data_IF_109393632188
#
_entry.id   IF_109393632188
#
_cell.length_a   1.000
_cell.length_b   1.000
_cell.length_c   1.000
_cell.angle_alpha   90.00
_cell.angle_beta   90.00
_cell.angle_gamma   90.00
#
_symmetry.space_group_name_H-M   'P 1'
#
loop_
_entity.id
_entity.type
_entity.pdbx_description
1 polymer ?
#
# COMPACT_ATOMS: atom_id res chain seq x y z
N UNK A 1 -10.33 -26.28 -22.95
CA UNK A 1 -8.84 -26.11 -21.86
C UNK A 1 -8.87 -24.73 -21.53
N UNK A 2 -10.13 -24.49 -20.94
CA UNK A 2 -9.78 -22.55 -20.01
C UNK A 2 -10.05 -23.05 -18.64
N UNK A 3 -9.48 -23.55 -18.13
CA UNK A 3 -9.56 -23.08 -16.24
C UNK A 3 -9.26 -22.26 -16.33
N UNK A 4 -9.73 -21.41 -16.03
CA UNK A 4 -10.07 -20.00 -15.40
C UNK A 4 -10.47 -20.50 -13.80
N UNK A 5 -9.03 -21.13 -13.41
CA UNK A 5 -8.71 -21.13 -11.75
C UNK A 5 -9.04 -20.10 -11.52
N UNK A 6 -9.46 -19.41 -10.73
CA UNK A 6 -9.47 -18.06 -9.72
C UNK A 6 -8.03 -18.14 -9.05
N UNK A 7 -6.90 -18.50 -9.98
CA UNK A 7 -5.66 -17.86 -9.05
C UNK A 7 -5.88 -16.94 -7.99
N UNK A 8 -6.76 -17.38 -6.26
CA UNK A 8 -5.93 -16.23 -5.62
C UNK A 8 -4.84 -15.78 -5.31
N UNK A 9 -5.04 -14.40 -6.18
CA UNK A 9 -4.06 -13.25 -6.43
C UNK A 9 -3.33 -13.24 -4.82
N UNK A 10 -2.36 -13.45 -4.44
CA UNK A 10 -1.95 -13.81 -3.07
C UNK A 10 -0.87 -12.13 -3.30
N UNK A 11 -1.04 -11.24 -4.17
CA UNK A 11 -1.22 -9.93 -3.63
C UNK A 11 -1.31 -9.46 -3.04
N UNK A 12 -0.48 -8.36 -1.93
CA UNK A 12 -1.22 -7.75 -0.86
C UNK A 12 -1.39 -6.45 -1.91
N UNK A 13 -2.69 -5.76 -1.45
CA UNK A 13 -3.18 -4.31 -1.63
C UNK A 13 -2.88 -3.76 -0.13
N UNK A 14 -1.86 -2.33 -0.88
CA UNK A 14 -1.78 -1.64 -0.15
C UNK A 14 -1.96 -0.11 -0.38
N UNK A 15 -2.47 0.77 0.13
CA UNK A 15 -2.92 1.83 0.16
C UNK A 15 -1.93 3.12 0.73
N UNK A 16 -2.20 4.26 0.12
CA UNK A 16 -1.00 5.37 0.74
C UNK A 16 -1.91 5.84 1.70
N UNK A 17 -3.11 5.95 2.15
CA UNK A 17 -3.82 6.10 3.72
C UNK A 17 -3.25 5.01 4.41
N UNK A 18 -2.76 4.47 4.58
CA UNK A 18 -1.52 3.32 5.43
C UNK A 18 -0.95 3.90 6.19
N UNK A 19 -0.45 4.95 5.63
CA UNK A 19 0.83 5.49 5.82
C UNK A 19 0.49 7.03 6.25
N UNK A 20 -0.58 7.62 5.94
CA UNK A 20 -1.07 9.08 6.67
C UNK A 20 -1.01 9.24 7.91
N UNK A 21 -0.33 10.31 8.80
CA UNK A 21 0.07 10.69 9.47
C UNK A 21 -0.55 11.33 10.19
N UNK A 22 -2.15 12.18 9.42
CA UNK A 22 -2.47 12.58 9.72
C UNK A 22 -3.95 12.33 9.80
N UNK A 23 -4.89 10.79 9.48
CA UNK A 23 -5.55 9.95 9.26
C UNK A 23 -5.33 8.91 11.15
N UNK A 24 -6.57 8.52 11.71
CA UNK A 24 -6.82 7.90 12.85
C UNK A 24 -6.79 6.17 12.05
N UNK A 25 -6.90 5.50 12.62
CA UNK A 25 -6.74 3.90 12.41
C UNK A 25 -8.12 3.89 12.06
N UNK A 26 -9.12 3.95 12.77
CA UNK A 26 -10.39 4.16 11.95
C UNK A 26 -10.40 4.75 10.62
N UNK A 27 -10.07 6.01 10.63
CA UNK A 27 -9.83 6.51 9.38
C UNK A 27 -8.78 6.01 7.74
N UNK A 28 -8.43 4.57 8.23
CA UNK A 28 -7.60 4.07 7.14
C UNK A 28 -5.82 4.32 7.24
N UNK A 29 -5.70 4.79 8.97
CA UNK A 29 -4.21 4.61 8.94
C UNK A 29 -3.66 3.21 9.95
N UNK A 30 -2.64 2.80 9.00
CA UNK A 30 -2.57 0.85 9.37
C UNK A 30 -1.23 1.14 10.13
N UNK A 31 0.11 1.84 9.43
CA UNK A 31 0.98 2.07 10.50
C UNK A 31 1.07 2.58 11.67
N UNK A 32 2.32 2.25 12.29
CA UNK A 32 2.50 3.49 13.63
C UNK A 32 2.69 4.58 13.17
N UNK A 33 1.64 5.93 13.99
CA UNK A 33 1.76 6.89 13.53
C UNK A 33 3.40 7.55 13.72
N UNK A 34 3.89 7.03 14.72
CA UNK A 34 5.87 7.68 14.55
C UNK A 34 6.61 7.00 13.01
N UNK A 35 5.96 6.27 12.08
CA UNK A 35 6.69 6.28 10.89
C UNK A 35 5.54 6.35 9.67
N UNK A 36 4.75 7.35 10.31
CA UNK A 36 3.78 8.00 9.10
C UNK A 36 4.54 9.15 8.65
N UNK A 37 4.17 9.64 7.10
CA UNK A 37 4.63 11.35 6.68
C UNK A 37 2.97 11.38 6.42
N UNK A 38 2.86 12.60 6.08
CA UNK A 38 2.28 13.86 6.02
C UNK A 38 1.79 13.47 4.22
N UNK A 39 0.25 13.45 4.16
CA UNK A 39 -0.10 13.23 2.36
C UNK A 39 1.03 12.07 1.72
N UNK A 40 1.17 10.83 1.89
CA UNK A 40 2.10 9.97 1.51
C UNK A 40 1.33 9.65 -0.21
N UNK A 41 1.92 9.79 -1.20
CA UNK A 41 1.56 9.96 -2.59
C UNK A 41 1.93 8.40 -2.76
N UNK A 42 1.33 7.81 -4.07
CA UNK A 42 1.51 6.85 -4.87
C UNK A 42 2.65 6.08 -5.34
N UNK A 43 3.35 7.49 -6.13
CA UNK A 43 4.81 7.52 -6.88
C UNK A 43 6.06 7.38 -5.59
N UNK A 44 6.10 8.39 -4.44
CA UNK A 44 6.88 8.04 -3.49
C UNK A 44 6.73 6.47 -3.11
N UNK A 45 5.83 5.97 -2.80
CA UNK A 45 5.35 4.85 -2.38
C UNK A 45 5.58 3.83 -3.35
N UNK A 46 5.99 3.98 -4.34
CA UNK A 46 6.35 2.74 -5.72
C UNK A 46 8.03 3.03 -5.43
N UNK A 47 8.70 3.77 -5.11
CA UNK A 47 9.93 4.33 -5.56
C UNK A 47 10.84 3.70 -4.18
N UNK A 48 9.95 3.38 -3.02
CA UNK A 48 10.17 2.43 -1.89
C UNK A 48 9.70 1.29 -2.05
N UNK A 49 9.59 0.85 -2.94
CA UNK A 49 9.30 -0.70 -3.30
C UNK A 49 10.15 -1.05 -3.96
N UNK A 50 10.35 -0.24 -5.28
CA UNK A 50 11.70 -0.47 -6.17
C UNK A 50 13.11 -0.78 -5.30
N UNK A 51 12.57 0.09 -4.30
CA UNK A 51 14.45 -0.03 -3.23
C UNK A 51 14.35 -1.03 -2.68
N UNK A 52 12.78 -1.73 -2.25
CA UNK A 52 13.07 -3.20 -1.50
C UNK A 52 12.97 -4.20 -2.74
N UNK A 53 13.25 -3.81 -3.76
CA UNK A 53 13.07 -5.05 -5.02
C UNK A 53 12.38 -6.06 -4.55
N UNK A 54 10.91 -5.38 -4.43
CA UNK A 54 9.64 -6.13 -4.40
C UNK A 54 9.13 -6.04 -5.51
N UNK A 55 8.36 -7.30 -6.50
CA UNK A 55 7.18 -7.29 -7.39
C UNK A 55 5.96 -6.01 -7.48
N UNK A 56 5.59 -5.74 -7.70
CA UNK A 56 4.30 -4.94 -7.84
C UNK A 56 3.82 -4.07 -8.78
N UNK A 57 2.14 -3.55 -8.60
CA UNK A 57 1.76 -3.54 -10.11
C UNK A 57 0.48 -2.40 -9.15
N UNK A 58 1.07 -1.15 -10.25
CA UNK A 58 0.17 0.10 -9.55
C UNK A 58 -0.92 0.58 -10.03
N UNK A 59 -2.23 1.11 -9.59
CA UNK A 59 -3.65 1.14 -10.00
C UNK A 59 -4.13 2.67 -9.86
N UNK A 60 -3.25 3.58 -10.54
CA UNK A 60 -3.89 5.00 -10.00
C UNK A 60 -4.99 5.03 -10.22
N UNK A 61 -6.07 4.41 -10.84
CA UNK A 61 -7.15 4.60 -11.06
C UNK A 61 -8.52 4.33 -9.90
N UNK A 62 -7.71 3.52 -8.68
CA UNK A 62 -8.53 3.21 -8.26
C UNK A 62 -8.74 3.90 -6.92
N UNK A 63 -9.94 3.65 -5.93
CA UNK A 63 -10.13 4.56 -5.01
C UNK A 63 -10.45 3.15 -3.85
N UNK A 64 -10.15 3.86 -2.48
CA UNK A 64 -10.26 3.48 -1.40
C UNK A 64 -11.91 3.58 -0.81
N UNK A 65 -12.49 2.41 -0.65
CA UNK A 65 -14.36 2.36 -0.70
C UNK A 65 -14.38 3.21 0.48
N UNK A 66 -13.14 3.75 1.31
CA UNK A 66 -13.82 4.44 2.83
C UNK A 66 -13.38 6.45 2.45
N UNK A 67 -12.64 5.71 1.14
CA UNK A 67 -12.52 7.29 0.60
C UNK A 67 -12.37 7.29 -0.73
N UNK A 68 -13.21 7.28 -1.12
CA UNK A 68 -13.77 7.57 -2.80
C UNK A 68 -13.63 8.92 -3.43
N UNK A 69 -13.74 9.74 -2.76
CA UNK A 69 -13.36 10.87 -3.28
C UNK A 69 -11.71 11.72 -3.53
N UNK A 70 -10.79 10.57 -2.85
CA UNK A 70 -9.63 10.61 -2.93
C UNK A 70 -9.24 9.95 -3.89
N UNK A 71 -8.00 10.10 -4.82
CA UNK A 71 -7.59 9.44 -6.32
C UNK A 71 -6.36 9.18 -5.18
N UNK A 72 -6.26 8.10 -4.18
CA UNK A 72 -5.28 8.13 -4.00
C UNK A 72 -4.33 6.35 -4.88
N UNK A 73 -5.17 5.94 -5.72
CA UNK A 73 -4.60 4.62 -6.20
C UNK A 73 -4.01 3.65 -5.09
N UNK A 74 -3.77 2.54 -5.87
CA UNK A 74 -3.40 1.64 -4.87
C UNK A 74 -2.50 0.72 -5.78
N UNK A 75 -1.69 -0.23 -4.75
CA UNK A 75 -0.22 -0.78 -5.09
C UNK A 75 -0.59 -2.12 -4.91
N UNK A 76 -0.65 -3.21 -5.85
CA UNK A 76 -0.18 -4.66 -5.53
C UNK A 76 0.52 -5.25 -5.41
N UNK A 77 1.40 -5.59 -4.11
CA UNK A 77 2.60 -6.49 -3.91
C UNK A 77 2.77 -7.98 -3.86
N UNK A 78 3.62 -8.10 -4.64
CA UNK A 78 4.21 -9.62 -4.91
C UNK A 78 5.06 -9.89 -3.66
N UNK A 79 4.44 -10.57 -2.25
CA UNK A 79 5.18 -11.08 -1.51
C UNK A 79 5.12 -11.84 -0.53
N UNK A 80 5.89 -12.90 0.00
CA UNK A 80 5.72 -13.62 0.98
C UNK A 80 5.87 -13.40 2.76
N UNK A 81 5.91 -12.34 2.20
CA UNK A 81 5.95 -11.34 4.03
C UNK A 81 4.39 -11.63 4.51
N UNK A 82 4.18 -11.35 5.90
CA UNK A 82 2.76 -11.26 6.74
C UNK A 82 2.67 -9.42 5.96
N UNK A 83 1.07 -9.10 5.73
CA UNK A 83 0.97 -8.08 5.82
C UNK A 83 1.27 -6.32 6.94
N UNK A 84 0.91 -7.00 8.11
CA UNK A 84 1.82 -6.06 8.54
C UNK A 84 3.13 -5.79 8.56
N UNK A 85 4.25 -6.85 8.69
CA UNK A 85 5.40 -6.28 8.35
C UNK A 85 5.77 -5.68 7.09
N UNK A 86 4.82 -6.03 5.81
CA UNK A 86 5.17 -5.11 5.06
C UNK A 86 5.24 -4.07 5.28
N UNK A 87 3.57 -3.30 5.47
CA UNK A 87 3.31 -2.02 5.82
C UNK A 87 4.43 -1.26 6.70
N UNK A 88 5.05 -2.62 8.17
CA UNK A 88 6.09 -1.55 9.25
C UNK A 88 7.26 -0.87 8.22
N UNK A 89 7.51 -2.71 7.13
CA UNK A 89 8.91 -1.90 6.44
C UNK A 89 8.55 -0.90 5.75
N UNK A 90 7.51 -0.58 4.84
CA UNK A 90 7.36 0.56 4.13
C UNK A 90 7.51 1.75 4.37
N UNK A 91 6.61 2.19 5.86
CA UNK A 91 6.66 3.17 6.66
C UNK A 91 8.06 3.50 6.95
N UNK A 92 8.79 2.77 7.84
CA UNK A 92 9.97 3.08 8.39
C UNK A 92 11.13 3.51 6.91
N UNK A 93 11.15 3.48 5.75
CA UNK A 93 11.70 3.45 4.35
C UNK A 93 11.35 4.95 4.27
N UNK A 94 9.87 5.27 3.96
CA UNK A 94 9.14 6.24 3.63
C UNK A 94 9.82 7.45 4.65
N UNK A 95 9.90 7.31 6.28
CA UNK A 95 10.50 8.45 7.18
C UNK A 95 11.71 8.91 6.71
N UNK A 96 12.85 8.03 5.88
CA UNK A 96 13.89 8.00 5.67
C UNK A 96 14.36 9.03 4.24
#
# INVERSE_FOLDING_TARGET
MTSLVHERDRRKVIWPSYFDSRLSRDAGRRARKSYCIEKPDIERLSLVLKSMNLKFEVEKDKKHPARWWENEGRIRVETNMPKSKLIEAIAIRLRK
#
